data_IF_763929715101
#
_entry.id   IF_763929715101
#
_cell.length_a   1.000
_cell.length_b   1.000
_cell.length_c   1.000
_cell.angle_alpha   90.00
_cell.angle_beta   90.00
_cell.angle_gamma   90.00
#
_symmetry.space_group_name_H-M   'P 1'
#
loop_
_entity.id
_entity.type
_entity.pdbx_description
1 polymer ?
#
# COMPACT_ATOMS: atom_id res chain seq x y z
N UNK A 1 -10.47 -3.20 0.74
CA UNK A 1 -11.88 -2.35 0.27
C UNK A 1 -11.19 -1.53 -0.73
N UNK A 2 -10.52 0.01 -0.34
CA UNK A 2 -9.83 0.70 -0.82
C UNK A 2 -9.62 0.66 -1.83
N UNK A 3 -8.48 -0.70 -1.92
CA UNK A 3 -8.12 -0.82 -3.39
C UNK A 3 -8.37 -1.20 -4.47
N UNK A 4 -10.01 -1.78 -4.19
CA UNK A 4 -10.83 -2.70 -5.24
C UNK A 4 -11.16 -0.79 -5.53
N UNK A 5 -11.81 -0.31 -4.63
CA UNK A 5 -12.81 0.69 -4.84
C UNK A 5 -12.07 1.67 -5.41
N UNK A 6 -11.01 2.01 -5.29
CA UNK A 6 -9.94 3.47 -5.55
C UNK A 6 -10.41 4.02 -6.76
N UNK A 7 -10.59 3.32 -8.01
CA UNK A 7 -11.24 3.84 -9.32
C UNK A 7 -12.38 4.97 -9.42
N UNK A 8 -13.21 4.56 -7.88
CA UNK A 8 -14.19 5.59 -8.32
C UNK A 8 -14.76 6.33 -6.64
N UNK A 9 -13.34 5.73 -5.79
CA UNK A 9 -13.23 7.02 -4.93
C UNK A 9 -12.76 8.05 -5.50
N UNK A 10 -13.00 9.66 -5.55
CA UNK A 10 -12.70 10.59 -5.56
C UNK A 10 -12.56 11.18 -4.33
N UNK A 11 -11.23 12.07 -4.56
CA UNK A 11 -10.72 11.98 -3.07
C UNK A 11 -9.59 11.51 -2.66
N UNK A 12 -8.81 11.88 -2.12
CA UNK A 12 -7.46 11.43 -1.38
C UNK A 12 -7.86 10.09 -0.15
N UNK A 13 -6.74 9.29 -0.69
CA UNK A 13 -6.43 8.04 0.17
C UNK A 13 -5.83 8.07 1.09
N UNK A 14 -5.53 7.32 2.97
CA UNK A 14 -4.68 7.37 3.84
C UNK A 14 -3.78 6.75 3.05
N UNK A 15 -2.48 6.44 3.55
CA UNK A 15 -1.65 5.23 3.16
C UNK A 15 -1.66 3.99 4.72
N UNK A 16 -1.37 2.94 3.77
CA UNK A 16 -1.56 1.88 4.83
C UNK A 16 0.02 1.50 5.41
N UNK A 17 -0.27 1.78 6.84
CA UNK A 17 1.30 1.43 7.41
C UNK A 17 0.60 0.42 8.53
N UNK A 18 1.84 -0.63 8.05
CA UNK A 18 1.73 -2.29 8.65
C UNK A 18 3.09 -1.91 9.39
N UNK A 19 3.29 -2.03 10.93
CA UNK A 19 4.33 -2.33 11.89
C UNK A 19 4.46 -3.54 12.50
N UNK A 20 5.49 -4.19 12.51
CA UNK A 20 5.68 -5.36 13.72
C UNK A 20 6.75 -4.84 14.55
N UNK A 21 6.55 -5.35 15.85
CA UNK A 21 7.90 -5.55 16.86
C UNK A 21 9.05 -6.61 16.57
N UNK A 22 8.75 -7.28 15.28
CA UNK A 22 10.22 -8.61 15.52
C UNK A 22 9.89 -8.83 13.79
N UNK A 23 10.99 -9.40 12.99
CA UNK A 23 10.86 -9.57 11.90
C UNK A 23 10.04 -11.19 11.81
N UNK A 24 9.50 -11.61 10.59
CA UNK A 24 8.68 -12.45 10.98
C UNK A 24 7.31 -13.00 10.66
N UNK A 25 6.94 -11.41 11.46
CA UNK A 25 5.40 -11.78 11.84
C UNK A 25 4.70 -11.57 10.86
N UNK A 26 5.16 -11.85 9.86
CA UNK A 26 4.07 -12.05 8.36
C UNK A 26 3.10 -10.42 7.80
N UNK A 27 3.65 -9.30 8.09
CA UNK A 27 3.65 -8.12 7.58
C UNK A 27 3.75 -7.83 6.01
N UNK A 28 4.89 -7.86 5.53
CA UNK A 28 5.07 -8.42 3.60
C UNK A 28 3.99 -9.01 3.50
N UNK A 29 3.85 -10.36 3.47
CA UNK A 29 3.08 -11.18 3.17
C UNK A 29 1.67 -10.92 3.33
N UNK A 30 0.91 -10.60 4.37
CA UNK A 30 -0.13 -9.82 4.42
C UNK A 30 -0.34 -8.66 3.81
N UNK A 31 0.17 -7.61 2.79
CA UNK A 31 0.61 -6.73 2.28
C UNK A 31 0.66 -7.26 0.97
N UNK A 32 1.07 -8.26 0.87
CA UNK A 32 1.52 -8.71 -0.50
C UNK A 32 0.34 -9.62 -0.87
N UNK A 33 -0.53 -10.62 0.16
CA UNK A 33 -1.58 -11.04 0.08
C UNK A 33 -2.81 -9.93 -0.44
N UNK A 34 -3.13 -8.74 0.08
CA UNK A 34 -3.68 -7.80 -0.24
C UNK A 34 -3.91 -7.28 -2.01
N UNK A 35 -2.44 -6.99 -2.15
CA UNK A 35 -1.79 -6.62 -3.49
C UNK A 35 -2.40 -7.65 -4.29
N UNK A 36 -2.15 -8.91 -3.80
CA UNK A 36 -2.47 -9.96 -5.31
C UNK A 36 -3.82 -10.03 -5.52
N UNK A 37 -4.47 -9.76 -4.41
CA UNK A 37 -6.01 -10.10 -4.44
C UNK A 37 -6.84 -8.98 -4.85
N UNK A 38 -5.87 -7.29 -5.17
CA UNK A 38 -5.94 -6.60 -5.86
C UNK A 38 -5.65 -6.14 -7.41
N UNK A 39 -4.90 -6.79 -7.70
CA UNK A 39 -4.04 -6.34 -9.00
C UNK A 39 -4.23 -8.04 -9.35
N UNK A 40 -3.80 -8.92 -8.97
CA UNK A 40 -4.06 -10.66 -9.69
C UNK A 40 -2.33 -10.94 -9.71
N UNK A 41 -1.78 -9.91 -9.91
CA UNK A 41 0.23 -10.41 -9.86
C UNK A 41 1.06 -10.07 -8.51
N UNK A 42 1.86 -10.52 -8.44
CA UNK A 42 2.56 -10.34 -6.93
C UNK A 42 3.15 -8.79 -6.95
N UNK A 43 3.67 -8.43 -5.86
CA UNK A 43 3.77 -6.82 -6.10
C UNK A 43 5.47 -6.64 -6.68
N UNK A 44 5.81 -6.11 -7.00
CA UNK A 44 7.37 -6.23 -7.20
C UNK A 44 7.84 -5.15 -6.13
N UNK A 45 9.82 -5.74 -6.13
CA UNK A 45 9.93 -5.04 -4.43
C UNK A 45 10.03 -3.88 -5.22
N UNK A 46 10.24 -2.82 -3.79
CA UNK A 46 10.35 -1.61 -4.13
C UNK A 46 11.17 -0.82 -2.73
N UNK A 47 12.21 -0.78 -2.29
CA UNK A 47 12.84 0.42 -1.53
C UNK A 47 12.32 1.40 -1.59
N UNK A 48 12.17 1.93 -0.35
CA UNK A 48 11.70 3.67 -0.09
C UNK A 48 12.77 4.58 -0.29
N UNK A 49 12.70 5.41 -1.34
CA UNK A 49 13.64 6.73 -1.69
C UNK A 49 13.86 7.20 -0.16
N UNK A 50 15.30 7.52 -0.17
CA UNK A 50 15.86 8.06 0.89
C UNK A 50 15.89 9.75 0.66
N UNK A 51 16.13 10.28 -0.76
CA UNK A 51 16.16 11.97 -0.71
C UNK A 51 14.53 12.51 -1.19
N UNK A 52 14.30 13.76 -1.24
CA UNK A 52 13.36 14.14 -1.57
C UNK A 52 13.16 14.17 -3.24
N UNK A 53 14.26 14.34 -3.80
CA UNK A 53 14.20 14.04 -5.35
C UNK A 53 14.11 12.58 -5.88
N UNK A 54 14.30 11.59 -5.54
CA UNK A 54 14.03 9.99 -5.73
C UNK A 54 12.36 10.20 -5.28
N UNK A 55 12.08 10.39 -3.57
CA UNK A 55 10.96 10.56 -3.95
C UNK A 55 9.46 11.23 -5.22
N UNK A 56 10.28 11.98 -5.28
CA UNK A 56 9.24 13.16 -6.32
C UNK A 56 9.78 12.03 -7.97
N UNK A 57 10.73 11.51 -8.29
CA UNK A 57 11.16 10.94 -9.07
C UNK A 57 10.04 9.66 -9.34
N UNK A 58 10.38 8.99 -8.22
CA UNK A 58 9.90 7.63 -7.85
C UNK A 58 8.35 7.68 -7.99
N UNK A 59 7.42 8.67 -6.68
CA UNK A 59 5.86 8.76 -7.04
C UNK A 59 5.24 8.94 -8.68
N UNK A 60 6.41 10.35 -9.42
CA UNK A 60 5.32 10.24 -10.45
C UNK A 60 5.60 8.98 -11.33
N UNK A 61 6.63 7.85 -11.62
CA UNK A 61 7.22 7.27 -12.37
C UNK A 61 6.07 5.96 -12.22
N UNK A 62 5.64 5.70 -11.00
CA UNK A 62 4.41 5.11 -10.20
C UNK A 62 3.49 5.36 -10.54
N UNK A 63 2.96 6.84 -10.45
CA UNK A 63 1.63 6.70 -11.28
C UNK A 63 1.46 6.95 -12.49
N UNK A 64 2.37 7.49 -13.29
CA UNK A 64 2.47 7.47 -15.27
C UNK A 64 2.21 5.89 -15.49
N UNK A 65 3.10 4.56 -14.61
CA UNK A 65 2.58 3.55 -14.62
C UNK A 65 1.67 2.98 -14.43
N UNK A 66 0.49 3.74 -13.78
CA UNK A 66 -0.76 3.50 -13.63
C UNK A 66 -1.55 2.55 -12.31
N UNK A 67 -0.57 2.18 -11.91
CA UNK A 67 -0.45 1.06 -10.77
C UNK A 67 -1.18 1.41 -9.38
N UNK A 68 -2.54 0.36 -9.33
CA UNK A 68 -3.46 0.68 -8.54
C UNK A 68 -2.74 0.73 -7.36
N UNK A 69 -1.79 0.21 -6.77
CA UNK A 69 -1.37 -0.21 -5.46
C UNK A 69 0.25 -0.15 -5.51
N UNK A 70 0.66 0.66 -4.87
CA UNK A 70 2.09 0.53 -4.35
C UNK A 70 2.69 0.12 -2.71
N UNK A 71 3.19 -0.46 -2.98
CA UNK A 71 4.12 -0.97 -1.19
C UNK A 71 5.57 -0.75 -1.01
N UNK A 72 5.48 0.16 -0.21
CA UNK A 72 7.16 0.40 0.34
C UNK A 72 7.37 -0.80 1.16
N UNK A 73 8.14 -1.17 0.91
CA UNK A 73 8.46 -2.92 1.28
C UNK A 73 9.93 -2.31 3.08
N UNK A 74 9.99 -2.48 4.04
CA UNK A 74 11.27 -2.72 4.84
C UNK A 74 11.51 -1.18 5.43
N UNK A 75 10.72 -0.78 5.46
CA UNK A 75 10.56 0.28 6.80
C UNK A 75 11.85 0.31 7.70
N UNK A 76 12.39 1.15 7.85
CA UNK A 76 13.36 1.25 9.50
C UNK A 76 13.48 2.62 9.80
N UNK A 77 13.33 2.48 11.27
CA UNK A 77 13.56 4.17 11.78
C UNK A 77 12.11 4.90 11.73
N UNK A 78 12.47 6.05 11.22
CA UNK A 78 11.12 7.06 11.18
C UNK A 78 10.82 7.20 9.55
N UNK A 79 9.17 7.08 9.37
CA UNK A 79 8.92 7.16 7.99
C UNK A 79 8.02 8.25 8.03
N UNK A 80 9.16 9.05 6.87
CA UNK A 80 9.29 10.52 6.59
C UNK A 80 9.45 10.88 5.73
N UNK A 81 7.95 11.83 4.80
CA UNK A 81 8.04 12.18 3.50
C UNK A 81 7.23 13.25 2.83
N UNK A 82 7.61 14.40 2.70
CA UNK A 82 6.85 15.46 2.41
C UNK A 82 6.45 15.22 1.03
N UNK A 83 6.88 14.81 0.40
CA UNK A 83 6.81 14.16 -0.81
C UNK A 83 5.13 13.33 -0.87
N UNK A 84 5.36 12.16 0.00
CA UNK A 84 4.12 11.84 -0.09
C UNK A 84 2.95 11.93 0.65
N UNK A 85 3.59 12.94 1.74
CA UNK A 85 2.19 13.64 2.28
C UNK A 85 1.25 14.42 1.71
N UNK A 86 1.99 15.26 0.74
CA UNK A 86 1.61 15.97 -0.56
C UNK A 86 0.83 15.20 -1.07
N UNK A 87 1.07 14.13 -1.54
CA UNK A 87 0.43 13.13 -2.78
C UNK A 87 -0.40 12.57 -2.21
N UNK A 88 -0.41 11.92 -1.11
CA UNK A 88 -1.75 11.70 -0.41
C UNK A 88 -2.77 12.69 0.06
N UNK A 89 -3.00 13.43 -0.09
CA UNK A 89 -3.80 14.94 -0.67
C UNK A 89 -3.78 15.40 -2.04
N UNK A 90 -3.00 14.94 -2.70
CA UNK A 90 -3.09 15.68 -4.34
C UNK A 90 -4.59 14.62 -5.16
N UNK A 91 -5.31 15.34 -5.89
CA UNK A 91 -5.80 14.82 -6.77
C UNK A 91 -5.37 14.38 -8.28
N UNK A 92 -3.94 15.04 -8.25
CA UNK A 92 -3.16 15.54 -9.67
C UNK A 92 -1.82 15.51 -9.18
N UNK A 93 -0.66 14.93 -8.78
CA UNK A 93 0.78 14.74 -8.85
C UNK A 93 1.30 15.31 -10.14
N UNK A 94 2.22 16.59 -10.50
CA UNK A 94 2.96 17.23 -11.20
C UNK A 94 4.21 17.21 -11.28
N UNK A 95 5.02 16.59 -12.32
CA UNK A 95 6.21 16.65 -12.22
C UNK A 95 7.24 16.72 -13.70
N UNK A 96 8.45 16.67 -13.88
CA UNK A 96 9.00 16.33 -14.98
C UNK A 96 9.46 15.03 -15.17
N UNK A 97 8.97 14.34 -16.16
CA UNK A 97 9.49 13.29 -16.70
C UNK A 97 11.09 12.73 -16.91
N UNK A 98 11.72 11.66 -16.64
CA UNK A 98 12.72 11.07 -16.25
C UNK A 98 13.46 11.83 -17.49
N UNK A 99 14.07 12.37 -18.33
CA UNK A 99 15.15 12.57 -19.36
C UNK A 99 14.73 13.30 -20.40
N UNK A 100 13.90 14.18 -19.95
CA UNK A 100 13.16 15.39 -20.93
C UNK A 100 12.74 16.74 -19.80
N UNK A 101 12.49 17.21 -20.85
CA UNK A 101 12.69 18.99 -19.86
C UNK A 101 11.00 19.26 -20.18
N UNK A 102 9.58 18.14 -20.27
CA UNK A 102 8.59 17.73 -20.53
C UNK A 102 7.78 18.19 -19.14
N UNK A 103 7.26 18.50 -18.82
CA UNK A 103 6.01 18.72 -17.43
C UNK A 103 4.88 17.68 -17.43
N UNK A 104 4.62 16.77 -16.92
CA UNK A 104 3.64 16.12 -16.73
C UNK A 104 2.48 16.08 -15.56
N UNK A 105 1.27 15.95 -15.97
CA UNK A 105 0.49 16.11 -14.46
C UNK A 105 -0.57 14.47 -14.88
N UNK A 106 -0.56 13.78 -13.73
CA UNK A 106 -0.96 12.75 -13.55
C UNK A 106 -2.01 12.38 -12.55
N UNK A 107 -3.26 11.62 -12.63
CA UNK A 107 -3.67 11.39 -11.79
C UNK A 107 -3.50 10.73 -10.75
N UNK A 108 -3.70 11.47 -9.14
CA UNK A 108 -3.20 10.62 -8.01
C UNK A 108 -3.99 9.48 -7.27
N UNK A 109 -4.43 8.78 -7.93
CA UNK A 109 -4.92 7.70 -8.05
C UNK A 109 -4.36 6.17 -7.45
N UNK A 110 -3.12 6.41 -6.99
CA UNK A 110 -1.97 4.89 -6.28
C UNK A 110 -2.96 4.85 -4.88
N UNK A 111 -2.93 4.41 -4.41
CA UNK A 111 -3.26 3.62 -3.51
C UNK A 111 -1.78 3.20 -2.68
N UNK A 112 -1.15 3.83 -1.66
CA UNK A 112 0.04 3.48 -1.17
C UNK A 112 -0.42 2.63 0.34
N UNK A 113 0.85 1.61 0.04
CA UNK A 113 0.80 0.68 1.43
C UNK A 113 2.82 0.47 1.75
N UNK A 114 2.81 0.72 3.32
CA UNK A 114 4.32 0.35 3.81
C UNK A 114 4.21 -0.58 4.84
N UNK A 115 5.47 -0.94 4.95
CA UNK A 115 6.02 -1.52 6.31
C UNK A 115 7.01 -1.72 6.85
N UNK A 116 6.76 -2.09 7.98
CA UNK A 116 8.81 -2.10 8.69
C UNK A 116 8.42 -2.89 9.87
N UNK A 117 9.65 -2.76 10.41
CA UNK A 117 9.93 -3.13 11.99
C UNK A 117 9.89 -1.86 12.78
N UNK A 118 8.77 -1.57 14.01
CA UNK A 118 8.96 -0.37 14.97
C UNK A 118 8.78 0.52 14.19
N UNK A 119 8.16 0.96 12.84
CA UNK A 119 8.38 2.52 12.52
C UNK A 119 7.27 3.25 13.10
N UNK A 120 8.16 4.33 13.38
CA UNK A 120 8.06 5.73 13.61
C UNK A 120 7.14 6.66 12.93
N UNK A 121 6.03 7.07 12.84
CA UNK A 121 5.46 8.04 11.85
C UNK A 121 5.98 9.69 12.05
N UNK A 122 6.81 10.19 11.10
CA UNK A 122 6.87 11.64 11.53
C UNK A 122 6.44 12.32 10.74
N UNK A 123 6.14 14.16 10.67
CA UNK A 123 5.86 14.93 10.32
C UNK A 123 4.07 14.72 9.83
N UNK A 124 4.30 14.97 8.68
CA UNK A 124 2.46 15.25 8.37
C UNK A 124 2.19 14.12 7.96
N UNK A 125 2.51 13.19 7.54
CA UNK A 125 2.23 11.82 7.47
C UNK A 125 1.64 10.78 8.84
N UNK A 126 1.71 12.03 10.02
CA UNK A 126 1.41 11.06 11.27
C UNK A 126 -0.63 11.10 11.09
N UNK A 127 -1.13 12.43 10.47
CA UNK A 127 -3.04 12.52 10.25
C UNK A 127 -3.01 11.83 8.46
N UNK A 128 -2.42 11.48 8.12
CA UNK A 128 -2.26 10.77 6.44
C UNK A 128 -2.41 9.12 6.53
N UNK A 129 -2.08 8.66 7.82
CA UNK A 129 -1.64 7.09 7.75
C UNK A 129 -2.64 6.43 8.64
N UNK A 130 -3.22 5.51 7.60
CA UNK A 130 -3.62 4.33 8.32
C UNK A 130 -2.70 3.35 9.32
N UNK A 131 -2.44 3.19 10.45
CA UNK A 131 -1.34 2.94 11.32
C UNK A 131 -2.44 1.55 11.85
N UNK A 132 -1.78 0.13 11.29
CA UNK A 132 -1.65 -1.39 11.98
C UNK A 132 -0.31 -1.83 12.62
N UNK A 133 -0.63 -2.56 13.49
CA UNK A 133 0.50 -3.04 14.46
C UNK A 133 -0.49 -4.61 13.89
N UNK A 134 0.93 -5.30 13.37
CA UNK A 134 0.80 -6.90 13.80
C UNK A 134 1.94 -7.22 14.88
N UNK A 135 0.96 -7.83 15.82
CA UNK A 135 1.76 -8.81 16.92
C UNK A 135 1.84 -10.38 16.96
N UNK A 136 3.04 -11.22 16.23
CA UNK A 136 2.70 -12.47 16.71
C UNK A 136 2.25 -12.97 17.99
N UNK A 137 2.89 -12.63 18.93
CA UNK A 137 2.73 -12.67 20.86
C UNK A 137 3.46 -13.82 21.12
N UNK A 138 4.29 -14.26 20.21
CA UNK A 138 5.63 -15.96 20.02
C UNK A 138 6.74 -14.85 19.86
N UNK A 139 7.33 -15.45 20.52
CA UNK A 139 9.34 -15.63 20.61
C UNK A 139 9.50 -15.42 19.40
N UNK A 140 9.12 -16.18 18.33
CA UNK A 140 10.02 -17.21 17.34
C UNK A 140 8.52 -16.94 16.34
N UNK A 141 8.23 -16.25 15.68
CA UNK A 141 7.05 -16.01 14.74
C UNK A 141 7.22 -16.97 13.59
N UNK A 142 8.55 -17.14 13.03
CA UNK A 142 8.58 -17.45 11.65
C UNK A 142 9.16 -18.95 12.31
N UNK A 143 8.50 -19.67 12.98
CA UNK A 143 8.73 -21.03 13.17
C UNK A 143 7.49 -21.82 13.25
N UNK A 144 6.18 -20.44 13.24
CA UNK A 144 4.86 -21.12 13.41
C UNK A 144 4.33 -21.61 12.04
N UNK A 145 3.84 -22.98 12.01
CA UNK A 145 3.69 -24.17 10.70
C UNK A 145 2.25 -23.98 10.92
N UNK A 146 1.22 -24.06 11.61
CA UNK A 146 -0.36 -24.31 11.77
C UNK A 146 -1.01 -23.03 11.29
N UNK A 147 -0.95 -23.04 10.51
CA UNK A 147 -1.65 -21.81 9.18
C UNK A 147 -2.81 -22.70 8.09
N UNK A 148 -4.13 -22.36 8.32
CA UNK A 148 -5.12 -22.41 7.43
C UNK A 148 -4.65 -22.75 6.01
N UNK A 149 -4.23 -21.38 5.70
CA UNK A 149 -3.18 -21.75 4.18
C UNK A 149 -1.86 -21.49 4.27
N UNK A 150 -1.16 -22.69 4.30
CA UNK A 150 0.36 -23.01 4.34
C UNK A 150 1.05 -22.03 2.93
N UNK A 151 0.16 -22.09 1.80
CA UNK A 151 1.30 -20.83 1.22
C UNK A 151 -0.52 -19.96 0.65
N UNK A 152 -0.79 -19.16 0.99
CA UNK A 152 -1.36 -17.67 1.60
C UNK A 152 -1.68 -17.24 -0.01
N UNK A 153 -0.14 -16.98 -0.26
CA UNK A 153 -0.58 -16.67 -1.79
C UNK A 153 -1.34 -16.95 -3.23
N UNK A 154 -0.55 -18.66 -3.06
CA UNK A 154 -1.54 -20.22 -3.97
C UNK A 154 -2.69 -19.39 -3.98
N UNK A 155 -3.39 -19.54 -2.47
CA UNK A 155 -4.67 -19.45 -2.21
C UNK A 155 -5.42 -18.31 -2.20
N UNK A 156 -4.77 -17.58 -2.58
CA UNK A 156 -5.56 -16.04 -2.60
C UNK A 156 -5.50 -16.18 -4.77
N UNK A 157 -4.57 -16.58 -5.01
CA UNK A 157 -4.44 -16.83 -6.72
C UNK A 157 -5.88 -17.55 -7.04
N UNK A 158 -5.83 -18.10 -6.86
CA UNK A 158 -6.79 -19.29 -6.84
C UNK A 158 -8.12 -18.82 -6.43
N UNK A 159 -8.54 -18.26 -5.25
CA UNK A 159 -9.82 -17.96 -4.87
C UNK A 159 -9.89 -16.36 -5.12
N UNK A 160 -9.06 -15.85 -6.15
CA UNK A 160 -9.49 -14.06 -6.23
C UNK A 160 -10.21 -13.46 -6.64
N UNK A 161 -11.72 -14.21 -7.92
CA UNK A 161 -12.86 -14.03 -7.94
C UNK A 161 -13.72 -13.89 -6.68
N UNK A 162 -13.97 -14.90 -5.88
CA UNK A 162 -14.74 -14.71 -5.01
C UNK A 162 -13.88 -13.78 -4.04
N UNK A 163 -13.04 -13.58 -3.57
CA UNK A 163 -12.40 -12.50 -2.69
C UNK A 163 -12.98 -11.22 -3.41
N UNK A 164 -12.87 -10.90 -4.32
CA UNK A 164 -12.94 -9.23 -5.45
C UNK A 164 -14.50 -9.46 -5.21
N UNK A 165 -15.62 -10.44 -5.53
CA UNK A 165 -16.86 -10.59 -5.50
C UNK A 165 -17.42 -10.21 -4.10
N UNK A 166 -16.85 -10.54 -3.21
CA UNK A 166 -17.23 -10.61 -1.67
C UNK A 166 -16.56 -8.99 -1.52
N UNK A 167 -15.80 -8.53 -2.18
CA UNK A 167 -15.46 -6.76 -1.75
C UNK A 167 -16.44 -6.04 -2.37
N UNK A 168 -16.67 -6.08 -3.62
CA UNK A 168 -17.96 -5.48 -4.72
C UNK A 168 -19.17 -5.67 -3.88
N UNK A 169 -20.12 -6.75 -3.02
CA UNK A 169 -20.95 -7.51 -2.54
C UNK A 169 -20.93 -6.28 -1.08
N UNK A 170 -20.46 -6.45 -1.13
CA UNK A 170 -19.62 -5.37 0.73
C UNK A 170 -20.23 -3.46 0.49
N UNK A 171 -19.06 -3.06 -0.92
CA UNK A 171 -19.12 -1.93 -1.60
C UNK A 171 -20.46 -1.70 -1.65
N UNK A 172 -21.42 -2.65 -2.35
CA UNK A 172 -22.86 -2.11 -2.83
C UNK A 172 -23.95 -2.13 -1.58
N UNK A 173 -23.70 -2.82 -0.42
CA UNK A 173 -24.27 -2.66 0.89
C UNK A 173 -23.95 -1.92 1.58
N UNK A 174 -22.45 -1.12 1.41
CA UNK A 174 -22.55 0.22 1.84
C UNK A 174 -23.00 1.31 1.29
N UNK A 175 -22.86 1.37 0.01
CA UNK A 175 -24.21 2.42 -1.15
C UNK A 175 -25.42 2.32 -0.79
N UNK A 176 -26.27 1.12 -0.41
CA UNK A 176 -27.46 0.73 -0.25
C UNK A 176 -27.80 1.44 0.97
N UNK A 177 -26.97 0.97 2.12
CA UNK A 177 -27.03 1.68 3.08
C UNK A 177 -27.14 3.24 3.45
N UNK A 178 -27.16 3.74 2.24
CA UNK A 178 -27.00 5.24 2.35
C UNK A 178 -25.79 5.69 3.06
N UNK A 179 -24.35 5.25 3.04
CA UNK A 179 -23.58 5.40 3.74
C UNK A 179 -22.39 6.17 2.93
#
# INVERSE_FOLDING_TARGET
>A
LTGVFRPIIDGPCPCWLLTKPQAGSGASLMQNAVYLAITGVTPPASVTPKTKEEWEKRALSILMGGAPVHIWDNLEGSFRSDVLASLLTAREWRGRRLGQTEEVSVPARTVWFANGNNVAIGGDLARRVYLSRIDAEVALPWMREDFRHPDLLRWIRENRGRLIAAALTLGVAWVQAGC
#
